data_IF_831728286506
#
_entry.id   IF_831728286506
#
_cell.length_a   1.000
_cell.length_b   1.000
_cell.length_c   1.000
_cell.angle_alpha   90.00
_cell.angle_beta   90.00
_cell.angle_gamma   90.00
#
_symmetry.space_group_name_H-M   'P 1'
#
loop_
_entity.id
_entity.type
_entity.pdbx_description
1 polymer ?
#
# COMPACT_ATOMS: atom_id res chain seq x y z
N UNK A 1 -11.12 26.11 29.58
CA UNK A 1 -10.03 25.67 28.60
C UNK A 1 -11.02 25.15 26.92
N UNK A 2 -10.88 25.61 26.12
CA UNK A 2 -12.38 25.25 25.29
C UNK A 2 -11.90 23.56 24.82
N UNK A 3 -12.04 22.52 24.61
CA UNK A 3 -11.15 21.55 24.07
C UNK A 3 -11.68 21.56 22.37
N UNK A 4 -10.53 22.15 21.53
CA UNK A 4 -10.66 22.04 20.11
C UNK A 4 -10.89 20.58 20.03
N UNK A 5 -11.81 20.30 18.69
CA UNK A 5 -11.55 18.77 18.33
C UNK A 5 -10.95 18.30 17.46
N UNK A 6 -10.21 17.31 17.40
CA UNK A 6 -8.69 16.74 16.98
C UNK A 6 -8.79 17.33 15.44
N UNK A 7 -10.38 16.98 14.91
CA UNK A 7 -10.55 16.75 13.41
C UNK A 7 -10.69 18.19 12.73
N UNK A 8 -10.19 19.57 13.56
CA UNK A 8 -10.39 20.54 13.80
C UNK A 8 -9.33 21.55 13.22
N UNK A 9 -7.78 20.49 14.20
CA UNK A 9 -6.51 21.28 14.34
C UNK A 9 -5.26 20.65 13.10
N UNK A 10 -5.71 19.94 12.37
CA UNK A 10 -4.75 19.63 11.18
C UNK A 10 -5.27 19.85 10.03
N UNK A 11 -6.49 19.75 9.65
CA UNK A 11 -7.48 19.65 7.87
C UNK A 11 -6.45 20.88 6.93
N UNK A 12 -6.60 21.88 7.70
CA UNK A 12 -5.74 23.42 6.69
C UNK A 12 -4.43 23.02 6.31
N UNK A 13 -3.80 22.29 6.99
CA UNK A 13 -2.26 21.72 7.07
C UNK A 13 -1.76 20.88 5.89
N UNK A 14 -2.90 19.93 5.83
CA UNK A 14 -3.06 18.72 4.40
C UNK A 14 -3.42 18.75 3.20
N UNK A 15 -4.11 20.29 3.43
CA UNK A 15 -4.63 20.95 1.80
C UNK A 15 -3.39 20.91 0.50
N UNK A 16 -3.47 20.49 -0.56
CA UNK A 16 -2.75 20.27 -2.08
C UNK A 16 -2.33 21.97 -1.98
N UNK A 17 -3.00 22.77 -1.72
CA UNK A 17 -2.36 24.10 -2.00
C UNK A 17 -1.40 24.46 -1.06
N UNK A 18 -1.03 23.92 0.64
CA UNK A 18 -0.80 24.18 1.70
C UNK A 18 0.80 23.42 1.17
N UNK A 19 0.60 22.31 0.98
CA UNK A 19 1.40 21.31 0.38
C UNK A 19 2.83 21.99 -0.54
N UNK A 20 1.81 22.34 -1.48
CA UNK A 20 2.61 22.84 -2.53
C UNK A 20 2.93 24.40 -2.47
N UNK A 21 2.46 25.00 -2.11
CA UNK A 21 3.31 26.52 -1.24
C UNK A 21 4.39 25.73 0.19
N UNK A 22 4.56 25.03 0.79
CA UNK A 22 5.46 24.60 1.70
C UNK A 22 6.65 24.08 0.84
N UNK A 23 6.26 23.45 -0.22
CA UNK A 23 7.79 22.84 -1.11
C UNK A 23 8.14 23.72 -2.12
N UNK A 24 7.25 24.66 -2.51
CA UNK A 24 7.61 25.71 -3.82
C UNK A 24 8.91 26.05 -3.66
N UNK A 25 9.12 26.66 -2.34
CA UNK A 25 10.82 26.95 -2.68
C UNK A 25 12.35 25.91 -2.73
N UNK A 26 12.97 25.68 -2.99
CA UNK A 26 14.42 25.06 -3.14
C UNK A 26 14.74 24.87 -1.99
N UNK A 27 14.29 23.44 -1.29
CA UNK A 27 15.18 23.43 0.14
C UNK A 27 16.55 22.93 -0.40
N UNK A 28 17.70 23.74 -0.61
CA UNK A 28 19.08 23.04 -1.12
C UNK A 28 18.60 22.86 -2.47
N UNK A 29 19.08 23.91 -3.36
CA UNK A 29 19.04 23.64 -4.71
C UNK A 29 20.48 23.78 -4.80
N UNK A 30 20.41 21.74 -5.56
CA UNK A 30 21.96 21.29 -6.37
C UNK A 30 22.50 22.66 -7.22
N UNK A 31 23.45 23.16 -7.45
CA UNK A 31 24.27 24.43 -7.94
C UNK A 31 24.13 23.72 -9.24
N UNK A 32 24.32 24.69 -10.08
CA UNK A 32 24.72 24.20 -11.48
C UNK A 32 25.79 23.65 -11.69
N UNK A 33 25.72 22.45 -12.50
CA UNK A 33 27.10 22.03 -12.86
C UNK A 33 28.20 23.05 -13.49
N UNK A 34 28.27 24.16 -14.04
CA UNK A 34 28.76 25.06 -13.96
C UNK A 34 29.86 25.75 -12.82
N UNK A 35 29.09 25.44 -11.51
CA UNK A 35 29.33 26.17 -10.36
C UNK A 35 29.98 25.04 -9.92
N UNK A 36 30.34 23.98 -9.70
CA UNK A 36 31.45 23.01 -9.44
C UNK A 36 32.48 23.20 -9.80
N UNK A 37 33.25 23.36 -8.65
CA UNK A 37 34.78 23.40 -8.60
C UNK A 37 35.19 21.82 -8.51
N UNK A 38 35.23 21.15 -9.65
CA UNK A 38 35.55 19.88 -9.45
C UNK A 38 37.13 19.40 -9.58
N UNK A 39 37.87 19.01 -8.93
CA UNK A 39 39.25 18.84 -8.47
C UNK A 39 39.80 18.19 -10.05
N UNK A 40 40.71 18.00 -10.11
CA UNK A 40 41.76 17.72 -11.57
C UNK A 40 41.34 16.00 -11.58
N UNK A 41 41.92 15.32 -10.23
CA UNK A 41 41.59 14.06 -10.28
C UNK A 41 40.18 13.58 -10.15
N UNK A 42 39.06 14.00 -10.14
CA UNK A 42 37.76 13.83 -10.15
C UNK A 42 37.41 14.20 -11.94
N UNK A 43 37.97 14.93 -12.41
CA UNK A 43 37.05 15.88 -13.78
C UNK A 43 37.69 14.25 -14.57
N UNK A 44 38.76 13.50 -14.33
CA UNK A 44 39.36 12.52 -15.01
C UNK A 44 38.99 11.61 -14.74
N UNK A 45 38.22 11.27 -13.40
CA UNK A 45 37.67 9.72 -13.46
C UNK A 45 36.72 9.19 -14.23
N UNK A 46 36.67 8.79 -14.83
CA UNK A 46 35.99 7.60 -16.06
C UNK A 46 35.28 6.82 -14.39
N UNK A 47 34.05 7.01 -14.11
CA UNK A 47 32.77 6.33 -13.25
C UNK A 47 32.14 5.41 -13.90
N UNK A 48 32.45 3.87 -14.10
CA UNK A 48 32.24 2.91 -14.34
C UNK A 48 30.77 2.54 -13.29
N UNK A 49 29.65 2.07 -13.93
CA UNK A 49 29.16 1.68 -13.22
C UNK A 49 29.37 -0.15 -12.71
N UNK A 50 28.83 -0.08 -11.65
CA UNK A 50 28.89 -1.34 -10.97
C UNK A 50 29.01 -2.41 -11.82
N UNK A 51 30.03 -3.29 -12.47
CA UNK A 51 30.38 -4.46 -13.25
C UNK A 51 29.59 -5.79 -12.72
N UNK A 52 29.46 -5.93 -11.47
CA UNK A 52 28.48 -7.23 -10.74
C UNK A 52 26.96 -6.55 -10.62
N UNK A 53 26.21 -7.50 -11.27
CA UNK A 53 24.90 -7.10 -11.00
C UNK A 53 25.18 -7.97 -9.36
N UNK A 54 24.17 -7.29 -8.62
CA UNK A 54 24.06 -8.16 -7.34
C UNK A 54 23.15 -9.44 -7.36
N UNK A 55 23.90 -10.26 -6.99
CA UNK A 55 22.69 -11.44 -7.34
C UNK A 55 21.96 -11.77 -6.58
N UNK A 56 20.81 -11.96 -7.41
CA UNK A 56 19.52 -12.32 -7.05
C UNK A 56 19.71 -13.50 -6.22
N UNK A 57 19.06 -13.40 -4.71
CA UNK A 57 19.00 -14.10 -3.86
C UNK A 57 18.83 -15.67 -4.49
N UNK A 58 18.90 -16.37 -4.17
CA UNK A 58 18.15 -17.77 -4.19
C UNK A 58 16.19 -17.48 -3.54
N UNK A 59 15.54 -18.16 -4.75
CA UNK A 59 14.29 -17.85 -4.16
C UNK A 59 14.45 -19.20 -3.85
N UNK A 60 13.18 -18.74 -2.25
CA UNK A 60 12.65 -19.63 -1.24
C UNK A 60 12.46 -20.60 -1.57
N UNK A 61 12.46 -22.20 -1.64
CA UNK A 61 11.95 -23.53 -1.83
C UNK A 61 10.75 -23.25 -1.67
N UNK A 62 10.08 -22.79 -0.80
CA UNK A 62 8.89 -22.34 0.05
C UNK A 62 8.68 -21.36 0.19
N UNK A 63 6.93 -21.08 -0.45
CA UNK A 63 6.65 -19.37 -0.53
C UNK A 63 6.20 -19.31 1.09
N UNK A 64 6.38 -18.74 1.86
CA UNK A 64 5.99 -18.21 3.46
C UNK A 64 4.46 -17.50 2.65
N UNK A 65 3.26 -18.03 3.28
CA UNK A 65 2.44 -17.38 3.25
C UNK A 65 2.11 -16.01 3.67
N UNK A 66 1.84 -14.96 3.52
CA UNK A 66 1.56 -13.85 3.90
C UNK A 66 0.21 -14.01 4.78
N UNK A 67 0.41 -13.52 6.45
CA UNK A 67 0.04 -13.83 7.56
C UNK A 67 -1.56 -13.68 7.11
N UNK A 68 -1.85 -12.26 6.30
CA UNK A 68 -2.90 -11.59 5.82
C UNK A 68 -3.54 -12.02 4.19
N UNK A 69 -3.32 -13.56 4.24
CA UNK A 69 -4.15 -13.68 2.99
C UNK A 69 -5.68 -14.30 3.91
N UNK A 70 -6.47 -13.84 3.73
CA UNK A 70 -7.93 -13.89 3.60
C UNK A 70 -8.11 -15.28 2.83
N UNK A 71 -9.26 -16.11 3.81
CA UNK A 71 -9.69 -17.24 3.21
C UNK A 71 -9.65 -17.32 1.39
N UNK A 72 -9.66 -18.56 1.05
CA UNK A 72 -9.49 -18.50 -0.68
C UNK A 72 -11.35 -18.36 -0.91
N UNK A 73 -11.42 -17.57 -1.42
CA UNK A 73 -12.67 -17.00 -1.78
C UNK A 73 -12.97 -17.91 -3.08
N UNK A 74 -13.50 -18.45 -3.67
CA UNK A 74 -14.04 -18.71 -5.10
C UNK A 74 -14.76 -17.56 -5.52
N UNK A 75 -14.58 -17.29 -6.98
CA UNK A 75 -15.16 -15.97 -7.76
C UNK A 75 -15.73 -16.57 -7.97
N UNK A 76 -16.16 -17.93 -8.65
CA UNK A 76 -17.37 -18.54 -8.93
C UNK A 76 -18.67 -18.54 -8.31
N UNK A 77 -18.23 -18.83 -7.10
CA UNK A 77 -19.40 -19.01 -6.23
C UNK A 77 -19.80 -18.36 -4.31
N UNK A 78 -18.49 -17.73 -4.25
CA UNK A 78 -18.07 -16.86 -3.17
C UNK A 78 -18.25 -17.53 -1.81
N UNK A 79 -17.89 -18.64 -2.11
CA UNK A 79 -17.46 -19.60 -0.80
C UNK A 79 -16.18 -19.41 -0.39
N UNK A 80 -15.44 -19.47 0.83
CA UNK A 80 -14.34 -19.59 1.24
C UNK A 80 -14.13 -21.32 1.64
N UNK A 81 -12.96 -21.59 1.16
CA UNK A 81 -12.46 -22.58 1.22
C UNK A 81 -11.33 -23.09 -0.07
N UNK A 82 -11.91 -22.40 -1.15
CA UNK A 82 -11.34 -23.10 -2.32
C UNK A 82 -10.76 -21.82 -3.08
N UNK A 83 -9.64 -21.76 -4.36
CA UNK A 83 -9.81 -20.56 -5.32
C UNK A 83 -10.19 -20.94 -6.59
N UNK A 84 -10.58 -19.89 -7.39
CA UNK A 84 -11.39 -20.24 -8.69
C UNK A 84 -10.23 -21.67 -9.50
N UNK A 85 -9.26 -21.08 -9.45
CA UNK A 85 -8.41 -22.64 -9.92
C UNK A 85 -8.38 -23.79 -9.38
N UNK A 86 -8.74 -24.01 -8.14
CA UNK A 86 -8.74 -25.63 -7.52
C UNK A 86 -10.14 -25.62 -7.76
N UNK A 87 -11.43 -24.85 -8.12
CA UNK A 87 -12.77 -25.23 -8.11
C UNK A 87 -12.62 -26.23 -8.90
N UNK A 88 -14.06 -27.73 -8.29
CA UNK A 88 -14.28 -28.52 -8.85
C UNK A 88 -15.04 -28.17 -9.58
N UNK A 89 -16.71 -27.47 -9.31
CA UNK A 89 -17.58 -27.00 -10.01
C UNK A 89 -17.51 -26.36 -11.23
N UNK A 90 -17.76 -26.68 -12.19
CA UNK A 90 -18.31 -26.21 -13.71
C UNK A 90 -18.72 -24.63 -13.53
N UNK A 91 -18.30 -23.62 -14.51
CA UNK A 91 -18.80 -22.28 -14.13
C UNK A 91 -20.31 -22.07 -14.62
N UNK A 92 -20.77 -22.01 -13.55
CA UNK A 92 -22.30 -21.58 -13.17
C UNK A 92 -22.02 -20.11 -13.80
N UNK A 93 -22.76 -19.71 -15.09
CA UNK A 93 -23.33 -18.11 -15.21
C UNK A 93 -24.25 -17.29 -14.32
N UNK A 94 -23.75 -16.51 -13.62
CA UNK A 94 -24.50 -15.88 -12.63
C UNK A 94 -26.15 -15.79 -13.06
N UNK A 95 -26.44 -16.84 -12.32
CA UNK A 95 -27.55 -16.21 -12.07
C UNK A 95 -28.49 -15.68 -11.02
N UNK A 96 -28.82 -14.45 -11.76
CA UNK A 96 -29.22 -13.68 -11.04
C UNK A 96 -30.55 -13.96 -10.45
N UNK A 97 -30.57 -14.22 -9.27
CA UNK A 97 -31.92 -14.57 -8.28
C UNK A 97 -32.10 -14.10 -7.24
N UNK A 98 -32.82 -13.11 -7.63
CA UNK A 98 -33.47 -12.15 -6.84
C UNK A 98 -33.60 -12.55 -5.18
N UNK A 99 -32.71 -12.28 -4.51
CA UNK A 99 -33.15 -12.87 -2.80
C UNK A 99 -33.79 -11.69 -2.36
N UNK A 100 -34.90 -11.77 -1.98
CA UNK A 100 -35.78 -10.76 -1.22
C UNK A 100 -34.98 -10.76 0.21
N UNK A 101 -35.57 -9.86 0.78
CA UNK A 101 -34.93 -9.15 1.81
C UNK A 101 -35.80 -10.05 2.84
N UNK A 102 -34.91 -10.27 3.79
CA UNK A 102 -35.32 -10.88 5.40
C UNK A 102 -34.91 -10.23 6.61
N UNK A 103 -35.17 -9.54 7.07
CA UNK A 103 -34.54 -8.68 8.22
C UNK A 103 -34.34 -9.57 9.34
N UNK A 104 -32.90 -9.43 10.23
CA UNK A 104 -32.28 -10.37 11.18
C UNK A 104 -31.52 -8.82 12.04
N UNK A 105 -31.93 -9.02 13.01
CA UNK A 105 -31.23 -7.61 13.90
C UNK A 105 -30.21 -8.08 14.54
N UNK A 106 -30.00 -6.80 15.22
CA UNK A 106 -28.89 -6.17 15.60
C UNK A 106 -28.42 -6.94 16.62
N UNK A 107 -27.28 -7.12 16.70
CA UNK A 107 -26.72 -7.88 18.08
C UNK A 107 -25.90 -6.77 18.88
N UNK A 108 -25.85 -6.92 19.94
CA UNK A 108 -25.68 -5.95 21.16
C UNK A 108 -24.19 -6.15 20.83
N UNK A 109 -23.09 -5.14 21.14
CA UNK A 109 -21.93 -4.61 21.08
C UNK A 109 -21.11 -5.46 22.68
N UNK A 110 -20.62 -6.64 22.60
CA UNK A 110 -20.11 -6.66 24.37
C UNK A 110 -19.00 -6.18 24.31
N UNK A 111 -18.91 -5.06 25.49
CA UNK A 111 -17.81 -4.40 25.80
C UNK A 111 -16.34 -4.89 26.61
N UNK A 112 -15.86 -5.51 26.49
CA UNK A 112 -14.60 -6.26 27.07
C UNK A 112 -14.13 -5.17 28.24
N UNK A 113 -13.79 -5.38 29.11
CA UNK A 113 -12.92 -5.04 30.52
C UNK A 113 -11.63 -6.04 30.50
N UNK A 114 -10.48 -4.88 30.75
CA UNK A 114 -9.39 -5.18 31.13
C UNK A 114 -9.18 -5.04 32.82
N UNK A 115 -8.50 -6.59 33.03
CA UNK A 115 -7.80 -6.42 34.12
C UNK A 115 -6.03 -5.93 33.97
#
# INVERSE_FOLDING_TARGET
HTKVPKERLCKDYFTTQWLQTTYAPSMHPVPHPSSWVLPEHVSSCIVYPPKARRLSGIPKKIRIRSFLKGPEVCTNYGESRHNRITCTKSRQAPSISKSSSSSVGQKPLVRRQHA
#
